data_IF_033123713938
#
_entry.id   IF_033123713938
#
_cell.length_a   1.000
_cell.length_b   1.000
_cell.length_c   1.000
_cell.angle_alpha   90.00
_cell.angle_beta   90.00
_cell.angle_gamma   90.00
#
_symmetry.space_group_name_H-M   'P 1'
#
loop_
_entity.id
_entity.type
_entity.pdbx_description
1 polymer ?
#
# COMPACT_ATOMS: atom_id res chain seq x y z
N UNK A 1 -3.93 -3.25 -10.44
CA UNK A 1 -4.46 -1.65 -9.92
C UNK A 1 -3.95 -0.85 -11.34
N UNK A 2 -3.78 -1.18 -12.62
CA UNK A 2 -4.26 -0.40 -13.51
C UNK A 2 -5.51 -0.12 -14.32
N UNK A 3 -6.62 -1.41 -14.09
CA UNK A 3 -7.72 -1.07 -14.31
C UNK A 3 -8.41 -0.67 -13.40
N UNK A 4 -7.82 0.01 -11.62
CA UNK A 4 -8.96 0.67 -11.09
C UNK A 4 -8.55 1.83 -10.91
N UNK A 5 -7.00 2.24 -11.83
CA UNK A 5 -6.41 3.79 -12.28
C UNK A 5 -7.36 4.13 -13.46
N UNK A 6 -7.80 3.22 -14.45
CA UNK A 6 -8.99 3.94 -15.87
C UNK A 6 -10.29 3.93 -15.53
N UNK A 7 -10.63 2.84 -14.27
CA UNK A 7 -11.78 3.41 -14.04
C UNK A 7 -11.94 4.50 -13.05
N UNK A 8 -11.15 4.77 -12.28
CA UNK A 8 -11.16 6.19 -11.76
C UNK A 8 -10.77 7.62 -12.48
N UNK A 9 -10.51 7.84 -13.83
CA UNK A 9 -10.63 8.16 -14.82
C UNK A 9 -8.92 8.91 -14.86
N UNK A 10 -8.07 7.85 -14.09
CA UNK A 10 -6.48 8.75 -14.49
C UNK A 10 -6.54 7.51 -15.90
N UNK A 11 -6.01 8.87 -17.18
CA UNK A 11 -5.82 8.39 -18.37
C UNK A 11 -4.61 8.97 -18.83
N UNK A 12 -3.82 8.65 -20.19
CA UNK A 12 -3.25 9.36 -20.46
C UNK A 12 -1.60 9.38 -19.68
N UNK A 13 -1.57 8.33 -18.25
CA UNK A 13 -0.55 8.76 -17.30
C UNK A 13 1.02 8.77 -18.57
N UNK A 14 1.78 9.10 -18.33
CA UNK A 14 3.38 8.70 -18.30
C UNK A 14 3.17 7.10 -17.93
N UNK A 15 3.94 6.63 -18.88
CA UNK A 15 4.10 5.11 -18.13
C UNK A 15 5.20 5.15 -16.61
N UNK A 16 6.12 6.23 -16.57
CA UNK A 16 6.80 5.94 -15.26
C UNK A 16 6.03 6.59 -14.25
N UNK A 17 5.04 7.37 -14.25
CA UNK A 17 3.98 7.31 -13.04
C UNK A 17 2.71 6.84 -13.17
N UNK A 18 2.23 6.30 -14.56
CA UNK A 18 1.10 4.70 -14.21
C UNK A 18 2.14 3.83 -13.57
N UNK A 19 3.21 2.83 -13.82
CA UNK A 19 3.42 2.08 -13.20
C UNK A 19 3.38 2.39 -11.97
N UNK A 20 4.85 3.27 -11.90
CA UNK A 20 5.32 4.04 -10.16
C UNK A 20 3.99 3.31 -9.43
N UNK A 21 3.54 4.47 -9.60
CA UNK A 21 1.73 4.25 -8.64
C UNK A 21 1.00 3.13 -8.55
N UNK A 22 1.05 1.96 -9.56
CA UNK A 22 0.49 0.74 -9.54
C UNK A 22 1.81 0.16 -8.11
N UNK A 23 2.70 0.17 -8.67
CA UNK A 23 3.81 -0.61 -7.95
C UNK A 23 4.00 -0.35 -6.35
N UNK A 24 3.51 1.07 -6.05
CA UNK A 24 3.43 1.61 -4.54
C UNK A 24 2.24 0.73 -4.37
N UNK A 25 1.25 0.82 -4.50
CA UNK A 25 -0.09 -0.11 -4.32
C UNK A 25 -0.11 -1.78 -4.71
N UNK A 26 0.69 -2.34 -5.55
CA UNK A 26 1.43 -3.54 -5.12
C UNK A 26 2.03 -3.75 -3.95
N UNK A 27 2.74 -2.72 -3.66
CA UNK A 27 3.62 -3.09 -2.66
C UNK A 27 2.87 -2.69 -1.06
N UNK A 28 2.02 -1.95 -0.68
CA UNK A 28 0.97 -1.74 0.37
C UNK A 28 0.34 -2.92 0.70
N UNK A 29 -0.51 -3.29 -0.26
CA UNK A 29 -0.67 -4.68 -0.84
C UNK A 29 -0.20 -5.60 -0.31
N UNK A 30 0.53 -5.90 -0.43
CA UNK A 30 1.72 -7.36 -0.50
C UNK A 30 2.36 -7.16 1.09
N UNK A 31 2.26 -5.90 1.55
CA UNK A 31 3.23 -5.57 3.17
C UNK A 31 2.00 -6.50 4.16
N UNK A 32 0.67 -5.52 3.63
CA UNK A 32 -0.35 -6.57 4.17
C UNK A 32 -0.74 -8.14 4.11
N UNK A 33 -0.04 -8.38 2.87
CA UNK A 33 -0.57 -9.90 2.81
C UNK A 33 1.02 -10.64 3.18
N UNK A 34 1.92 -10.46 3.75
CA UNK A 34 3.55 -10.84 3.74
C UNK A 34 3.48 -10.88 5.13
N UNK A 35 3.51 -9.10 5.64
CA UNK A 35 4.04 -9.38 7.09
C UNK A 35 2.71 -9.10 8.07
N UNK A 36 1.74 -9.76 8.65
CA UNK A 36 0.66 -9.80 8.96
C UNK A 36 0.85 -9.25 10.47
N UNK A 37 2.45 -9.66 11.41
CA UNK A 37 2.21 -9.21 12.78
C UNK A 37 2.30 -7.62 13.05
N UNK A 38 2.40 -6.90 11.99
CA UNK A 38 2.36 -5.21 13.13
C UNK A 38 1.06 -4.86 12.97
N UNK A 39 -0.28 -5.06 13.06
CA UNK A 39 -1.24 -4.66 13.08
C UNK A 39 -1.69 -5.01 14.39
N UNK A 40 -1.37 -6.46 15.47
CA UNK A 40 -1.64 -6.54 17.00
C UNK A 40 -0.37 -6.18 17.94
N UNK A 41 -0.25 -5.15 17.64
CA UNK A 41 1.08 -4.41 19.12
C UNK A 41 0.28 -3.71 19.72
N UNK A 42 -0.27 -3.63 20.59
CA UNK A 42 -0.99 -2.94 21.75
C UNK A 42 -0.13 -2.05 21.98
N UNK A 43 0.06 -0.73 21.76
CA UNK A 43 0.63 0.09 22.52
C UNK A 43 0.56 0.12 23.69
N UNK A 44 1.22 -0.19 24.83
CA UNK A 44 1.61 -0.13 26.14
C UNK A 44 1.67 1.45 26.63
N UNK A 45 0.36 2.31 26.74
CA UNK A 45 0.76 3.31 28.00
C UNK A 45 -0.57 3.19 28.48
N UNK A 46 -0.32 2.90 30.16
CA UNK A 46 -0.86 3.72 30.93
C UNK A 46 -2.69 3.89 32.05
N UNK A 47 -2.06 2.52 33.32
CA UNK A 47 -3.41 2.47 34.04
C UNK A 47 -4.06 3.86 34.21
N UNK A 48 -5.44 3.62 34.04
CA UNK A 48 -6.53 3.98 34.72
C UNK A 48 -7.57 3.02 34.83
N UNK A 49 -8.29 2.77 35.87
CA UNK A 49 -9.38 1.82 36.08
C UNK A 49 -10.96 2.41 35.82
N UNK A 50 -11.74 1.95 35.34
CA UNK A 50 -12.84 1.43 35.47
C UNK A 50 -14.43 1.49 34.65
N UNK A 51 -14.99 0.71 34.21
CA UNK A 51 -16.47 0.60 34.14
C UNK A 51 -16.92 0.98 32.90
N UNK A 52 -17.07 0.13 32.23
CA UNK A 52 -18.73 -0.46 31.10
C UNK A 52 -19.00 0.88 30.14
N UNK A 53 -18.81 -0.08 28.79
CA UNK A 53 -20.14 0.37 28.37
C UNK A 53 -19.64 -0.11 26.83
N UNK A 54 -20.50 -1.25 25.96
CA UNK A 54 -20.79 -1.04 24.66
C UNK A 54 -19.09 -0.81 23.34
N UNK A 55 -19.19 -1.69 22.88
CA UNK A 55 -19.20 -2.12 21.68
C UNK A 55 -18.60 -3.35 21.23
N UNK A 56 -18.74 -4.12 20.73
CA UNK A 56 -18.13 -5.89 20.02
C UNK A 56 -17.72 -5.10 18.88
N UNK A 57 -16.89 -4.19 18.70
CA UNK A 57 -15.71 -3.77 17.60
C UNK A 57 -15.55 -5.31 16.69
N UNK A 58 -16.47 -5.14 15.70
CA UNK A 58 -16.42 -6.66 14.69
C UNK A 58 -14.81 -6.35 14.26
N UNK A 59 -13.85 -6.70 14.66
CA UNK A 59 -12.75 -6.70 14.25
C UNK A 59 -12.87 -7.53 12.76
N UNK A 60 -13.32 -7.23 11.43
CA UNK A 60 -13.12 -8.00 10.45
C UNK A 60 -11.84 -8.78 10.30
N UNK A 61 -11.97 -9.67 10.90
CA UNK A 61 -11.15 -10.78 10.60
C UNK A 61 -11.62 -11.16 9.58
N UNK A 62 -11.26 -10.46 8.41
CA UNK A 62 -11.49 -10.93 7.26
C UNK A 62 -10.90 -12.82 7.30
N UNK A 63 -12.34 -13.81 7.02
CA UNK A 63 -11.72 -15.16 7.09
C UNK A 63 -10.69 -15.08 5.43
N UNK A 64 -9.54 -14.97 5.46
CA UNK A 64 -8.54 -14.90 4.60
C UNK A 64 -8.35 -15.85 4.68
N UNK A 65 -8.43 -17.37 4.42
CA UNK A 65 -7.71 -18.62 4.54
C UNK A 65 -6.35 -19.13 4.70
N UNK A 66 -6.02 -19.36 5.55
CA UNK A 66 -4.65 -19.17 5.82
C UNK A 66 -3.74 -19.64 4.72
N UNK A 67 -2.63 -18.74 4.64
CA UNK A 67 -1.99 -18.62 3.35
C UNK A 67 -0.96 -19.84 3.16
N UNK A 68 -0.66 -20.19 2.00
CA UNK A 68 0.09 -21.35 1.88
C UNK A 68 1.70 -20.74 2.39
N UNK A 69 2.34 -21.49 2.30
CA UNK A 69 3.91 -20.98 2.55
C UNK A 69 4.24 -20.88 1.20
N UNK A 70 4.08 -21.24 0.08
CA UNK A 70 4.46 -20.86 -1.32
C UNK A 70 4.01 -19.41 -1.50
N UNK A 71 2.29 -18.93 -1.46
CA UNK A 71 1.77 -17.75 -1.46
C UNK A 71 2.97 -16.82 -0.62
N UNK A 72 3.39 -17.30 0.34
CA UNK A 72 3.71 -16.58 1.57
C UNK A 72 4.97 -16.20 0.78
N UNK A 73 6.12 -16.96 0.47
CA UNK A 73 7.25 -16.71 -0.37
C UNK A 73 7.45 -16.01 -1.86
N UNK A 74 6.20 -15.87 -2.70
CA UNK A 74 6.08 -15.39 -3.68
C UNK A 74 5.78 -14.10 -3.03
N UNK A 75 4.93 -13.70 -2.32
CA UNK A 75 4.62 -12.41 -2.12
C UNK A 75 5.77 -11.84 -1.35
N UNK A 76 6.95 -12.71 -0.53
CA UNK A 76 8.42 -11.68 -0.25
C UNK A 76 9.00 -11.71 -1.84
N UNK A 77 8.95 -12.78 -2.76
CA UNK A 77 10.20 -12.15 -3.80
C UNK A 77 9.41 -11.27 -4.54
N UNK A 78 7.98 -10.90 -4.41
CA UNK A 78 7.71 -9.71 -5.38
C UNK A 78 7.67 -7.91 -4.62
N UNK A 79 7.70 -8.19 -3.32
CA UNK A 79 7.84 -7.01 -2.64
C UNK A 79 9.48 -7.23 -2.63
N UNK A 80 10.10 -7.56 -2.74
CA UNK A 80 11.75 -7.70 -2.71
C UNK A 80 12.15 -6.82 -4.37
N UNK A 81 11.18 -7.76 -5.79
CA UNK A 81 11.50 -7.16 -6.70
C UNK A 81 10.96 -5.88 -7.07
N UNK A 82 9.73 -5.59 -6.46
CA UNK A 82 9.42 -3.81 -6.28
C UNK A 82 10.63 -3.12 -6.06
N UNK A 83 10.97 -3.08 -4.34
CA UNK A 83 11.76 -2.20 -3.65
C UNK A 83 13.16 -2.40 -4.41
N UNK A 84 13.37 -3.50 -5.46
CA UNK A 84 15.53 -3.68 -5.39
C UNK A 84 15.32 -3.15 -6.95
N UNK A 85 13.72 -2.93 -7.72
CA UNK A 85 14.11 -2.43 -9.42
C UNK A 85 14.98 -1.45 -9.99
N UNK A 86 16.14 -1.86 -10.30
CA UNK A 86 17.13 -0.58 -10.92
C UNK A 86 16.23 -0.31 -12.45
N UNK A 87 15.43 -0.59 -13.30
CA UNK A 87 15.01 0.23 -14.53
C UNK A 87 14.08 1.33 -13.95
N UNK A 88 14.42 2.16 -15.17
CA UNK A 88 13.93 3.74 -15.14
C UNK A 88 12.31 3.84 -14.72
N UNK A 89 11.65 3.17 -15.76
CA UNK A 89 10.13 3.10 -15.47
C UNK A 89 9.37 2.53 -14.12
N UNK A 90 10.25 1.44 -14.12
CA UNK A 90 9.49 0.74 -12.90
C UNK A 90 10.31 1.09 -11.39
N UNK A 91 11.37 0.27 -11.57
CA UNK A 91 12.76 0.92 -10.27
C UNK A 91 12.37 2.76 -9.94
N UNK A 92 12.28 3.90 -10.85
CA UNK A 92 12.70 5.19 -10.63
C UNK A 92 10.98 5.73 -10.30
N UNK A 93 10.21 5.12 -11.08
CA UNK A 93 9.11 5.31 -11.17
C UNK A 93 8.17 5.30 -9.44
N UNK A 94 8.39 3.55 -9.11
CA UNK A 94 7.99 3.38 -7.77
C UNK A 94 9.12 4.32 -6.88
N UNK A 95 10.09 4.72 -6.97
CA UNK A 95 10.93 5.34 -5.96
C UNK A 95 10.34 6.86 -5.64
N UNK A 96 9.93 7.22 -6.37
CA UNK A 96 9.66 8.65 -6.91
C UNK A 96 8.02 8.87 -6.24
N UNK A 97 7.07 7.54 -6.91
CA UNK A 97 5.97 7.54 -6.22
C UNK A 97 5.61 7.20 -4.74
N UNK A 98 6.84 6.31 -4.36
CA UNK A 98 6.60 5.68 -2.91
C UNK A 98 7.13 6.97 -2.29
N UNK A 99 8.34 7.60 -2.26
CA UNK A 99 8.69 9.11 -1.84
C UNK A 99 7.37 10.07 -1.47
N UNK A 100 6.77 10.43 -2.56
CA UNK A 100 5.58 11.04 -2.61
C UNK A 100 4.58 10.28 -1.77
N UNK A 101 3.94 9.12 -1.72
CA UNK A 101 2.67 8.64 -1.40
C UNK A 101 3.84 9.00 0.57
N UNK A 102 5.21 8.61 0.70
CA UNK A 102 5.33 9.18 2.40
C UNK A 102 5.48 10.35 2.54
N UNK A 103 5.50 11.18 1.61
CA UNK A 103 5.55 12.81 2.27
C UNK A 103 4.40 13.37 2.11
N UNK A 104 3.31 12.75 1.30
CA UNK A 104 2.23 13.52 1.31
C UNK A 104 0.94 12.53 1.25
N UNK A 105 1.32 11.02 2.16
CA UNK A 105 0.04 10.29 2.27
C UNK A 105 -0.16 9.89 0.65
N UNK A 106 -0.93 8.38 0.48
CA UNK A 106 -1.26 8.48 -0.66
C UNK A 106 -2.41 8.85 -1.39
N UNK A 107 -3.33 9.22 -0.48
CA UNK A 107 -5.06 9.69 -1.25
C UNK A 107 -4.54 11.40 -1.96
N UNK A 108 -3.29 11.88 -0.98
CA UNK A 108 -2.74 13.70 -1.68
C UNK A 108 -2.36 13.46 -3.17
N UNK A 109 -1.41 12.69 -3.12
CA UNK A 109 -0.41 11.87 -3.82
C UNK A 109 -1.41 11.77 -5.34
N UNK A 110 -2.46 10.64 -5.05
CA UNK A 110 -3.53 10.11 -6.02
C UNK A 110 -3.91 11.16 -6.55
N UNK A 111 -5.27 12.10 -5.77
CA UNK A 111 -5.66 13.66 -6.11
C UNK A 111 -4.71 14.40 -6.85
N UNK A 112 -3.21 14.68 -6.88
CA UNK A 112 -2.56 15.45 -7.59
C UNK A 112 -1.91 14.57 -8.72
N UNK A 113 -2.12 13.54 -8.92
CA UNK A 113 -1.51 12.74 -10.34
C UNK A 113 -2.76 12.75 -11.05
N UNK A 114 -4.25 13.10 -10.59
CA UNK A 114 -5.64 12.73 -11.12
C UNK A 114 -5.52 14.28 -11.83
N UNK A 115 -5.11 15.31 -10.87
CA UNK A 115 -5.29 16.73 -11.37
C UNK A 115 -3.86 17.11 -12.70
N UNK A 116 -2.82 16.47 -12.48
CA UNK A 116 -1.54 17.45 -13.02
C UNK A 116 -0.93 16.04 -14.09
N UNK A 117 -1.46 14.48 -14.10
CA UNK A 117 -0.56 13.80 -14.43
C UNK A 117 0.98 13.19 -14.43
N UNK A 118 0.83 13.74 -12.83
CA UNK A 118 2.31 13.71 -12.53
C UNK A 118 2.50 13.65 -10.97
N UNK A 119 3.86 12.95 -10.52
CA UNK A 119 3.83 12.78 -8.87
C UNK A 119 4.38 14.10 -8.26
N UNK A 120 3.42 14.66 -6.84
CA UNK A 120 3.95 15.65 -6.46
C UNK A 120 5.23 15.61 -5.71
N UNK A 121 6.42 17.08 -5.86
CA UNK A 121 7.72 17.03 -5.35
C UNK A 121 7.71 17.12 -4.29
#
# INVERSE_FOLDING_TARGET
MHGWLRLKGYRNLNPEVEEGICQVLSYMWLESEVMPEFKNMPSSSTSTSSASSSSSSSTFSSKKGGKSKVEHKLGEFFMHQIANDSSPAYGGGFRTANAAANKYGLRRTLDHIRLTGNFPL
#
